data_IF_244943822740
#
_entry.id   IF_244943822740
#
_cell.length_a   1.000
_cell.length_b   1.000
_cell.length_c   1.000
_cell.angle_alpha   90.00
_cell.angle_beta   90.00
_cell.angle_gamma   90.00
#
_symmetry.space_group_name_H-M   'P 1'
#
loop_
_entity.id
_entity.type
_entity.pdbx_description
1 polymer ?
#
# COMPACT_ATOMS: atom_id res chain seq x y z
N UNK A 1 0.80 36.10 -9.37
CA UNK A 1 1.52 34.95 -9.47
C UNK A 1 1.45 33.92 -8.60
N UNK A 2 0.52 33.39 -8.35
CA UNK A 2 0.64 31.84 -6.97
C UNK A 2 1.40 30.88 -7.30
N UNK A 3 2.60 30.54 -6.84
CA UNK A 3 3.31 29.44 -6.74
C UNK A 3 2.61 28.45 -6.01
N UNK A 4 2.89 27.39 -6.47
CA UNK A 4 2.58 25.97 -6.21
C UNK A 4 3.29 25.30 -5.58
N UNK A 5 3.37 25.36 -4.03
CA UNK A 5 4.16 25.36 -3.09
C UNK A 5 4.14 23.46 -2.78
N UNK A 6 5.22 22.99 -3.42
CA UNK A 6 6.05 22.38 -2.77
C UNK A 6 5.58 20.86 -1.61
N UNK A 7 4.55 21.05 -1.14
CA UNK A 7 3.94 20.02 -0.37
C UNK A 7 4.52 18.76 -0.36
N UNK A 8 5.34 18.29 -1.06
CA UNK A 8 5.66 16.98 -1.18
C UNK A 8 6.89 16.43 -0.44
N UNK A 9 7.72 17.59 -0.35
CA UNK A 9 9.02 17.27 0.89
C UNK A 9 8.72 16.83 2.21
N UNK A 10 7.35 17.27 2.97
CA UNK A 10 7.34 17.41 4.09
C UNK A 10 6.48 15.78 4.73
N UNK A 11 5.97 15.23 3.15
CA UNK A 11 5.06 14.25 3.87
C UNK A 11 6.56 12.96 3.57
N UNK A 12 6.70 13.08 2.95
CA UNK A 12 8.50 12.17 2.59
C UNK A 12 9.07 12.31 3.78
N UNK A 13 9.19 13.41 3.91
CA UNK A 13 10.02 13.26 5.68
C UNK A 13 9.20 13.12 6.62
N UNK A 14 8.00 12.84 6.68
CA UNK A 14 7.32 12.66 7.86
C UNK A 14 7.03 10.94 7.58
N UNK A 15 7.46 10.58 6.50
CA UNK A 15 7.32 9.07 6.44
C UNK A 15 8.79 8.43 6.66
N UNK A 16 9.54 9.61 6.31
CA UNK A 16 11.17 8.57 6.78
C UNK A 16 11.16 9.26 8.11
N UNK A 17 10.67 9.95 9.15
CA UNK A 17 10.63 10.39 10.36
C UNK A 17 10.80 8.69 11.19
N UNK A 18 11.47 7.86 11.73
CA UNK A 18 11.81 6.56 12.28
C UNK A 18 10.62 7.02 13.92
N UNK A 19 9.31 6.05 13.45
CA UNK A 19 8.40 6.22 14.43
C UNK A 19 6.93 6.37 13.67
N UNK A 20 7.05 6.91 12.52
CA UNK A 20 5.95 7.41 11.72
C UNK A 20 5.01 6.51 11.40
N UNK A 21 5.43 4.95 11.95
CA UNK A 21 4.02 3.94 11.62
C UNK A 21 3.06 3.97 12.75
N UNK A 22 3.23 4.83 13.82
CA UNK A 22 2.55 5.16 14.98
C UNK A 22 1.53 5.85 14.72
N UNK A 23 1.47 6.72 13.09
CA UNK A 23 0.52 8.01 12.99
C UNK A 23 -0.54 7.19 12.34
N UNK A 24 -1.96 6.91 12.83
CA UNK A 24 -3.20 6.40 12.02
C UNK A 24 -3.21 6.80 10.58
N UNK A 25 -2.76 7.75 9.88
CA UNK A 25 -2.78 8.44 8.49
C UNK A 25 -1.73 7.66 7.69
N UNK A 26 -0.98 7.52 8.16
CA UNK A 26 0.01 6.22 7.78
C UNK A 26 -0.59 4.76 7.35
N UNK A 27 -0.96 4.27 8.49
CA UNK A 27 -1.70 3.35 8.57
C UNK A 27 -2.75 2.92 7.40
N UNK A 28 -3.57 3.88 7.54
CA UNK A 28 -4.67 4.11 6.40
C UNK A 28 -4.14 4.34 5.23
N UNK A 29 -3.33 4.92 4.59
CA UNK A 29 -3.26 5.53 3.39
C UNK A 29 -2.48 3.25 2.99
N UNK A 30 -1.36 2.94 4.08
CA UNK A 30 -0.60 1.42 3.87
C UNK A 30 -1.82 0.26 3.14
N UNK A 31 -3.39 0.20 4.09
CA UNK A 31 -4.68 0.04 3.68
C UNK A 31 -5.17 -0.26 2.41
N UNK A 32 -4.95 1.32 2.10
CA UNK A 32 -5.69 1.47 0.69
C UNK A 32 -4.15 1.31 -0.29
N UNK A 33 -3.39 1.25 -0.14
CA UNK A 33 -2.31 0.15 -0.99
C UNK A 33 -2.34 -0.76 -1.24
N UNK A 34 -2.85 -1.59 0.12
CA UNK A 34 -2.84 -2.89 0.15
C UNK A 34 -4.09 -3.25 -0.47
N UNK A 35 -5.25 -2.76 -0.44
CA UNK A 35 -6.61 -2.52 -0.98
C UNK A 35 -6.41 -2.48 -2.51
N UNK A 36 -5.78 -1.82 -3.15
CA UNK A 36 -5.29 -1.63 -4.59
C UNK A 36 -4.84 -2.44 -5.35
N UNK A 37 -3.44 -2.98 -4.51
CA UNK A 37 -3.04 -4.35 -4.96
C UNK A 37 -3.53 -5.38 -4.65
N UNK A 38 -3.83 -5.58 -4.02
CA UNK A 38 -5.37 -6.52 -3.73
C UNK A 38 -6.13 -6.49 -5.45
N UNK A 39 -6.83 -5.55 -5.62
CA UNK A 39 -7.81 -5.17 -6.87
C UNK A 39 -6.75 -5.39 -8.47
N UNK A 40 -5.47 -5.12 -8.81
CA UNK A 40 -4.36 -5.54 -9.43
C UNK A 40 -4.12 -6.93 -9.63
N UNK A 41 -3.85 -7.63 -8.35
CA UNK A 41 -3.56 -9.11 -8.29
C UNK A 41 -4.67 -9.75 -8.98
N UNK A 42 -6.14 -8.99 -8.33
CA UNK A 42 -7.41 -10.29 -8.39
C UNK A 42 -7.16 -10.08 -10.26
N UNK A 43 -7.69 -8.46 -11.01
CA UNK A 43 -7.29 -8.14 -12.17
C UNK A 43 -6.65 -8.93 -12.71
N UNK A 44 -5.47 -9.21 -12.77
CA UNK A 44 -4.13 -10.14 -13.38
C UNK A 44 -4.27 -11.64 -13.15
N UNK A 45 -4.84 -12.01 -12.44
CA UNK A 45 -5.57 -13.09 -12.02
C UNK A 45 -6.08 -13.58 -12.63
N UNK A 46 -7.56 -13.18 -13.20
CA UNK A 46 -8.54 -13.54 -14.23
C UNK A 46 -7.42 -13.34 -15.38
N UNK A 47 -6.62 -12.05 -16.26
CA UNK A 47 -6.07 -11.82 -17.43
C UNK A 47 -4.91 -12.83 -17.47
N UNK A 48 -4.38 -13.87 -16.53
CA UNK A 48 -3.27 -14.49 -16.77
C UNK A 48 -3.68 -16.34 -16.37
N UNK A 49 -5.41 -16.25 -16.82
CA UNK A 49 -5.55 -17.57 -16.70
C UNK A 49 -5.61 -18.61 -15.67
N UNK A 50 -5.73 -17.91 -14.47
CA UNK A 50 -5.05 -18.44 -13.02
C UNK A 50 -3.76 -19.08 -12.85
N UNK A 51 -2.74 -17.96 -13.04
CA UNK A 51 -0.98 -18.18 -12.83
C UNK A 51 -1.00 -18.50 -11.17
N UNK A 52 -0.29 -19.80 -10.88
CA UNK A 52 0.05 -20.12 -9.15
C UNK A 52 0.60 -18.77 -8.77
N UNK A 53 1.80 -18.14 -9.37
CA UNK A 53 2.75 -17.11 -9.23
C UNK A 53 1.52 -15.77 -8.76
N UNK A 54 0.45 -15.51 -8.74
CA UNK A 54 -0.35 -14.49 -8.39
C UNK A 54 -1.40 -15.07 -7.07
N UNK A 55 -1.42 -16.47 -7.52
CA UNK A 55 -2.09 -16.38 -5.83
C UNK A 55 -1.17 -16.86 -5.02
N UNK A 56 0.30 -16.65 -5.14
CA UNK A 56 1.58 -16.95 -3.80
C UNK A 56 1.20 -15.19 -3.37
N UNK A 57 1.14 -14.46 -4.51
CA UNK A 57 1.19 -12.70 -4.17
C UNK A 57 -0.12 -12.42 -3.59
N UNK A 58 -0.71 -12.84 -4.19
CA UNK A 58 -2.15 -12.59 -2.93
C UNK A 58 -1.60 -13.02 -1.68
N UNK A 59 -1.39 -14.73 -1.48
CA UNK A 59 -1.65 -14.62 -0.10
C UNK A 59 -0.37 -14.03 0.76
N UNK A 60 0.73 -13.78 0.24
CA UNK A 60 1.86 -12.85 0.76
C UNK A 60 1.23 -11.01 1.08
N UNK A 61 0.47 -10.82 0.33
CA UNK A 61 -0.45 -9.54 0.47
C UNK A 61 -1.28 -9.51 1.71
N UNK A 62 -1.89 -10.62 1.90
CA UNK A 62 -3.48 -11.17 2.70
C UNK A 62 -2.17 -11.31 3.83
N UNK A 63 -1.15 -12.24 4.46
CA UNK A 63 -0.48 -12.26 5.71
C UNK A 63 0.15 -10.98 5.85
N UNK A 64 1.06 -9.98 5.12
CA UNK A 64 1.17 -8.52 5.56
C UNK A 64 -0.15 -7.77 6.01
N UNK A 65 -0.77 -8.04 5.34
CA UNK A 65 -2.13 -7.10 5.69
C UNK A 65 -2.79 -7.38 7.46
N UNK A 66 -2.46 -8.84 7.42
CA UNK A 66 -3.07 -9.32 8.84
C UNK A 66 -1.51 -9.37 9.80
N UNK A 67 -0.88 -8.76 9.58
CA UNK A 67 0.64 -8.63 10.68
C UNK A 67 0.40 -7.58 10.90
N UNK A 68 -0.22 -6.50 9.97
CA UNK A 68 -0.70 -5.22 10.52
C UNK A 68 -1.81 -4.65 11.27
N UNK A 69 -3.00 -5.55 11.18
CA UNK A 69 -4.25 -5.44 11.94
C UNK A 69 -3.81 -5.79 12.78
N UNK A 70 -4.17 -5.39 14.02
CA UNK A 70 -3.68 -5.70 14.93
C UNK A 70 -4.87 -7.02 16.11
#
# INVERSE_FOLDING_TARGET
MAEPDGNSGDFFSEILKPGSSLQPKFLLALDLAFVALLFILVALAFLTAGNLHIFALIAIELALWASDCP
#
